data_IF_565742637359
#
_entry.id   IF_565742637359
#
_cell.length_a   1.000
_cell.length_b   1.000
_cell.length_c   1.000
_cell.angle_alpha   90.00
_cell.angle_beta   90.00
_cell.angle_gamma   90.00
#
_symmetry.space_group_name_H-M   'P 1'
#
loop_
_entity.id
_entity.type
_entity.pdbx_description
1 polymer ?
#
# COMPACT_ATOMS: atom_id res chain seq x y z
N UNK A 1 15.31 0.37 -36.23
CA UNK A 1 14.03 0.05 -35.73
C UNK A 1 14.55 -0.15 -34.28
N UNK A 2 14.93 -1.76 -34.12
CA UNK A 2 14.98 -2.51 -32.72
C UNK A 2 16.19 -1.91 -31.97
N UNK A 3 17.41 -1.51 -32.57
CA UNK A 3 18.28 -1.54 -31.84
C UNK A 3 18.13 0.37 -31.34
N UNK A 4 17.39 0.94 -32.40
CA UNK A 4 17.14 2.67 -32.37
C UNK A 4 16.27 2.71 -31.09
N UNK A 5 15.28 1.85 -31.33
CA UNK A 5 14.42 1.78 -29.93
C UNK A 5 14.71 1.21 -28.78
N UNK A 6 15.66 0.34 -28.62
CA UNK A 6 17.02 -0.04 -27.12
C UNK A 6 17.70 0.92 -26.73
N UNK A 7 18.37 2.15 -28.18
CA UNK A 7 19.15 3.22 -27.92
C UNK A 7 17.84 4.17 -26.96
N UNK A 8 17.22 4.37 -27.18
CA UNK A 8 16.30 5.36 -26.67
C UNK A 8 15.81 5.29 -25.25
N UNK A 9 15.13 4.23 -25.11
CA UNK A 9 15.10 3.41 -23.79
C UNK A 9 16.32 3.53 -22.77
N UNK A 10 17.57 3.20 -23.06
CA UNK A 10 18.31 3.86 -22.82
C UNK A 10 18.74 5.00 -22.26
N UNK A 11 18.89 5.94 -23.70
CA UNK A 11 19.11 7.37 -23.50
C UNK A 11 18.25 8.14 -22.57
N UNK A 12 16.78 7.52 -22.05
CA UNK A 12 16.13 8.24 -21.37
C UNK A 12 15.19 7.35 -19.83
N UNK A 13 16.69 6.27 -19.55
CA UNK A 13 16.87 5.98 -18.47
C UNK A 13 15.38 5.25 -18.16
N UNK A 14 14.52 4.72 -19.36
CA UNK A 14 13.23 4.63 -18.81
C UNK A 14 13.05 3.24 -18.44
N UNK A 15 14.19 2.35 -18.96
CA UNK A 15 14.36 0.47 -18.28
C UNK A 15 14.61 0.87 -16.94
N UNK A 16 15.30 1.84 -16.23
CA UNK A 16 15.72 1.93 -14.45
C UNK A 16 14.02 2.22 -13.82
N UNK A 17 13.18 3.13 -14.80
CA UNK A 17 11.82 3.44 -14.16
C UNK A 17 10.97 2.18 -14.20
N UNK A 18 11.19 1.42 -15.58
CA UNK A 18 10.03 0.29 -15.29
C UNK A 18 10.73 -1.02 -14.41
N UNK A 19 11.88 -1.36 -14.22
CA UNK A 19 12.59 -1.77 -12.83
C UNK A 19 11.98 -1.55 -11.78
N UNK A 20 12.08 -0.38 -11.36
CA UNK A 20 11.36 0.52 -10.11
C UNK A 20 9.96 0.22 -9.63
N UNK A 21 8.96 0.67 -11.19
CA UNK A 21 7.90 0.32 -10.95
C UNK A 21 7.33 -0.80 -10.91
N UNK A 22 7.78 -1.86 -11.57
CA UNK A 22 7.77 -3.19 -11.55
C UNK A 22 7.53 -3.88 -10.12
N UNK A 23 8.87 -3.66 -9.42
CA UNK A 23 9.59 -4.00 -8.37
C UNK A 23 8.68 -3.73 -7.11
N UNK A 24 8.52 -2.22 -7.33
CA UNK A 24 8.03 -1.42 -6.15
C UNK A 24 6.20 -1.44 -6.14
N UNK A 25 6.08 -2.05 -7.41
CA UNK A 25 4.30 -2.81 -7.39
C UNK A 25 4.30 -4.28 -6.54
N UNK A 26 5.10 -5.09 -6.68
CA UNK A 26 5.10 -6.36 -5.88
C UNK A 26 5.64 -6.26 -4.64
N UNK A 27 6.35 -5.44 -4.37
CA UNK A 27 6.90 -4.75 -2.86
C UNK A 27 5.38 -4.61 -2.38
N UNK A 28 4.80 -3.38 -2.74
CA UNK A 28 3.30 -3.00 -2.13
C UNK A 28 2.64 -4.50 -1.83
N UNK A 29 2.53 -5.30 -3.40
CA UNK A 29 1.41 -6.30 -3.45
C UNK A 29 1.72 -7.45 -1.74
N UNK A 30 3.61 -7.69 -1.35
CA UNK A 30 3.62 -8.16 -0.29
C UNK A 30 3.04 -7.37 1.07
N UNK A 31 3.59 -6.32 1.27
CA UNK A 31 3.09 -5.47 2.58
C UNK A 31 1.41 -5.61 2.80
N UNK A 32 0.89 -5.29 1.51
CA UNK A 32 -1.12 -5.79 1.57
C UNK A 32 -1.07 -6.90 2.17
N UNK A 33 -0.49 -8.08 1.20
CA UNK A 33 -1.04 -9.48 1.96
C UNK A 33 -0.39 -9.45 3.36
N UNK A 34 0.95 -9.36 3.44
CA UNK A 34 1.05 -9.33 5.34
C UNK A 34 -0.17 -8.74 6.32
N UNK A 35 -0.52 -7.54 5.58
CA UNK A 35 -1.33 -6.66 6.58
C UNK A 35 -2.84 -7.60 6.39
N UNK A 36 -3.08 -8.04 5.12
CA UNK A 36 -4.23 -8.87 5.54
C UNK A 36 -4.59 -10.05 5.69
N UNK A 37 -3.44 -10.94 6.00
CA UNK A 37 -3.16 -11.93 6.09
C UNK A 37 -2.71 -12.06 7.69
N UNK A 38 -2.01 -10.80 8.60
CA UNK A 38 -1.48 -11.06 9.87
C UNK A 38 -2.56 -10.15 10.49
N UNK A 39 -2.63 -8.42 10.46
CA UNK A 39 -2.81 -7.57 10.78
C UNK A 39 -4.50 -7.64 11.18
N UNK A 40 -5.29 -7.73 9.83
CA UNK A 40 -6.42 -7.94 10.00
C UNK A 40 -7.00 -9.14 10.50
N UNK A 41 -7.08 -9.95 10.55
CA UNK A 41 -7.27 -10.90 11.78
C UNK A 41 -7.31 -10.48 13.06
N UNK A 42 -6.19 -9.65 13.55
CA UNK A 42 -6.19 -8.80 15.16
C UNK A 42 -6.77 -8.20 15.13
N UNK A 43 -7.25 -7.07 14.68
CA UNK A 43 -8.00 -6.02 14.30
C UNK A 43 -9.33 -6.32 14.24
N UNK A 44 -9.97 -7.13 13.33
CA UNK A 44 -11.26 -8.26 13.68
C UNK A 44 -11.60 -8.93 14.98
N UNK A 45 -10.52 -9.46 15.32
CA UNK A 45 -10.69 -10.43 16.46
C UNK A 45 -10.97 -9.28 17.87
N UNK A 46 -10.34 -7.73 18.15
CA UNK A 46 -10.82 -6.61 18.40
C UNK A 46 -12.51 -6.11 18.55
N UNK A 47 -12.73 -6.26 17.34
CA UNK A 47 -14.12 -5.58 16.72
C UNK A 47 -14.97 -6.73 16.21
N UNK A 48 -15.50 -7.70 17.08
CA UNK A 48 -16.58 -8.61 16.30
C UNK A 48 -17.04 -8.83 15.10
N UNK A 49 -17.07 -9.21 14.34
CA UNK A 49 -17.89 -9.17 13.12
C UNK A 49 -17.48 -8.41 11.64
N UNK A 50 -16.58 -7.19 12.04
CA UNK A 50 -15.87 -6.05 10.57
C UNK A 50 -16.99 -5.93 9.97
N UNK A 51 -18.36 -5.53 10.65
CA UNK A 51 -19.70 -5.22 10.03
C UNK A 51 -19.60 -3.40 9.75
N UNK A 52 -18.66 -2.81 10.89
CA UNK A 52 -18.40 -1.34 10.51
C UNK A 52 -17.46 -1.49 8.96
N UNK A 53 -16.46 -2.35 8.69
CA UNK A 53 -16.66 -1.99 7.40
C UNK A 53 -16.91 -1.76 5.83
N UNK A 54 -18.47 -2.79 6.38
CA UNK A 54 -19.53 -2.88 5.25
C UNK A 54 -20.98 -1.61 5.82
N UNK A 55 -20.82 -0.94 7.06
CA UNK A 55 -21.83 0.33 7.41
C UNK A 55 -21.92 1.30 5.92
N UNK A 56 -23.18 0.86 5.74
CA UNK A 56 -23.93 1.67 4.92
C UNK A 56 -24.94 2.94 5.67
N UNK A 57 -24.98 4.02 5.58
CA UNK A 57 -25.91 4.86 5.93
C UNK A 57 -26.56 5.06 4.69
N UNK A 58 -28.22 4.76 5.13
CA UNK A 58 -28.86 4.72 3.96
C UNK A 58 -29.88 5.99 3.84
N UNK A 59 -30.06 6.45 3.45
CA UNK A 59 -30.57 8.00 3.48
C UNK A 59 -31.42 8.22 2.36
N UNK A 60 -32.48 7.68 2.10
CA UNK A 60 -33.91 7.38 1.38
C UNK A 60 -33.02 6.43 0.09
N UNK A 61 -32.99 7.41 -1.01
CA UNK A 61 -32.43 6.43 -2.28
C UNK A 61 -30.80 6.39 -2.08
N UNK A 62 -29.86 7.03 -1.19
CA UNK A 62 -28.79 7.71 -1.72
C UNK A 62 -27.79 6.30 0.05
N UNK A 63 -27.34 5.67 -1.04
CA UNK A 63 -25.96 4.35 0.18
C UNK A 63 -24.93 5.18 0.27
N UNK A 64 -24.77 5.78 1.46
CA UNK A 64 -23.41 6.45 1.78
C UNK A 64 -22.84 4.89 2.49
N UNK A 65 -21.70 4.67 1.62
CA UNK A 65 -20.66 3.88 1.88
C UNK A 65 -19.66 4.06 3.22
N UNK A 66 -19.79 4.80 4.10
CA UNK A 66 -19.26 5.20 5.06
C UNK A 66 -18.09 3.97 5.71
N UNK A 67 -18.59 2.81 5.79
CA UNK A 67 -17.61 1.70 5.87
C UNK A 67 -16.51 1.89 5.31
N UNK A 68 -16.79 1.48 4.14
CA UNK A 68 -15.64 0.63 2.93
C UNK A 68 -14.19 1.72 3.20
N UNK A 69 -15.01 3.56 3.13
CA UNK A 69 -14.15 4.65 3.92
C UNK A 69 -13.37 4.89 4.50
N UNK A 70 -13.81 4.57 5.95
CA UNK A 70 -13.15 3.77 7.39
C UNK A 70 -12.47 2.98 7.22
N UNK A 71 -12.50 1.63 6.50
CA UNK A 71 -11.98 0.86 6.33
C UNK A 71 -10.98 0.51 5.69
N UNK A 72 -10.77 1.54 4.80
CA UNK A 72 -9.37 1.80 3.29
C UNK A 72 -8.83 3.03 4.62
N UNK A 73 -9.36 4.05 5.16
CA UNK A 73 -8.59 4.50 6.07
C UNK A 73 -7.50 3.97 6.96
N UNK A 74 -8.48 2.98 7.70
CA UNK A 74 -7.85 2.32 8.42
C UNK A 74 -6.42 1.26 8.01
N UNK A 75 -6.34 0.57 6.94
CA UNK A 75 -5.82 -0.14 5.89
C UNK A 75 -4.76 0.97 6.04
N UNK A 76 -4.68 2.00 5.39
CA UNK A 76 -3.91 3.12 4.75
C UNK A 76 -3.14 2.90 6.30
N UNK A 77 -3.75 3.47 7.48
CA UNK A 77 -2.63 3.62 8.11
C UNK A 77 -1.55 2.80 8.59
N UNK A 78 -2.43 1.48 8.51
CA UNK A 78 -1.62 0.08 8.92
C UNK A 78 -0.51 0.19 8.45
N UNK A 79 -0.89 0.26 6.42
CA UNK A 79 0.32 -0.19 5.75
C UNK A 79 1.32 1.19 6.23
N UNK A 80 0.88 2.49 6.28
CA UNK A 80 2.04 3.26 6.02
C UNK A 80 2.54 2.80 7.74
N UNK A 81 2.27 3.10 8.84
CA UNK A 81 3.13 2.29 9.89
C UNK A 81 3.73 1.14 9.41
N UNK A 82 3.28 0.15 8.72
CA UNK A 82 4.33 -0.72 8.75
C UNK A 82 5.42 -0.73 8.16
N UNK A 83 4.89 -0.07 6.69
CA UNK A 83 6.29 0.51 5.94
C UNK A 83 7.31 1.19 6.17
N UNK A 84 6.68 2.28 7.36
CA UNK A 84 7.90 3.00 7.95
C UNK A 84 8.85 2.24 9.13
N UNK A 85 8.01 0.64 9.83
CA UNK A 85 8.96 0.60 10.43
C UNK A 85 9.70 -0.38 9.85
N UNK A 86 9.08 -1.03 8.92
CA UNK A 86 9.84 -1.84 8.17
C UNK A 86 11.45 -0.81 7.27
N UNK A 87 10.68 0.11 6.73
CA UNK A 87 12.15 0.97 6.22
C UNK A 87 12.70 1.67 7.70
N UNK A 88 12.71 1.75 8.86
CA UNK A 88 12.78 2.06 10.07
C UNK A 88 13.76 1.00 10.36
N UNK A 89 13.59 -0.51 9.92
CA UNK A 89 14.31 -1.51 10.76
C UNK A 89 15.57 -1.60 9.04
N UNK A 90 14.95 -1.73 7.99
CA UNK A 90 15.85 -2.09 6.89
C UNK A 90 16.86 -1.47 7.10
N UNK A 91 16.61 0.06 6.97
CA UNK A 91 17.34 1.16 6.55
C UNK A 91 18.61 1.57 7.64
N UNK A 92 18.34 1.12 9.02
CA UNK A 92 19.39 1.37 10.15
C UNK A 92 20.18 2.60 10.28
N UNK A 93 19.83 3.67 9.53
CA UNK A 93 20.14 5.02 9.27
C UNK A 93 19.89 5.66 10.91
N UNK A 94 21.05 5.97 11.72
CA UNK A 94 20.53 6.44 13.02
C UNK A 94 19.87 7.56 13.02
N UNK A 95 19.59 8.33 11.46
CA UNK A 95 18.86 9.70 11.23
C UNK A 95 18.44 9.89 9.84
N UNK A 96 17.30 10.27 10.09
CA UNK A 96 16.74 10.56 8.40
C UNK A 96 17.26 12.11 8.14
N UNK A 97 18.81 12.48 8.20
CA UNK A 97 19.54 13.56 7.90
C UNK A 97 20.02 13.25 6.79
N UNK A 98 19.78 13.74 5.94
CA UNK A 98 20.89 14.02 4.43
C UNK A 98 21.84 14.30 4.80
N UNK A 99 22.64 13.65 3.97
CA UNK A 99 24.34 13.53 3.38
C UNK A 99 23.78 13.46 1.74
#
# INVERSE_FOLDING_TARGET
MLNEFVAFLKTYGVIGLAIAVIIGGKANALVTAMVDGVFMPVVTFFIPGGAWRTATLDLGPIHLLLGPVLGAAVDFFIVAFLVFWLSKKVLKEEVVAKK
#
